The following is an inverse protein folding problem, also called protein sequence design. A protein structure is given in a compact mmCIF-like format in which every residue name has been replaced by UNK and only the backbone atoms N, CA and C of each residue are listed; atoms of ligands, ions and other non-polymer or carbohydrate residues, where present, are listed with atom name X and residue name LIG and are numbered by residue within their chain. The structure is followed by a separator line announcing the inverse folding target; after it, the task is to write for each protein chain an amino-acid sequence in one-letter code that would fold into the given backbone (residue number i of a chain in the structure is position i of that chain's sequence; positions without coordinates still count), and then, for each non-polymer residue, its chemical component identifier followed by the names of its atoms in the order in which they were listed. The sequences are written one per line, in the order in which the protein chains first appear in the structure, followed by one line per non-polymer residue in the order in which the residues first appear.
data_IF_386408645317
#
_entry.id   IF_386408645317
#
_cell.length_a   1.000
_cell.length_b   1.000
_cell.length_c   1.000
_cell.angle_alpha   90.00
_cell.angle_beta   90.00
_cell.angle_gamma   90.00
#
_symmetry.space_group_name_H-M   'P 1'
#
loop_
_entity.id
_entity.type
_entity.pdbx_description
1 polymer ?
#
# COMPACT_ATOMS: atom_id res chain seq x y z
N UNK A 1 37.85 -10.61 -31.02
CA UNK A 1 36.99 -11.19 -29.98
C UNK A 1 37.90 -11.77 -29.22
N UNK A 2 37.86 -10.61 -27.91
CA UNK A 2 38.82 -11.38 -26.96
C UNK A 2 37.31 -11.57 -26.16
N UNK A 3 38.16 -12.55 -25.24
CA UNK A 3 36.85 -13.19 -24.33
C UNK A 3 37.84 -12.66 -22.44
N UNK A 4 36.99 -11.39 -21.86
CA UNK A 4 37.53 -11.28 -20.65
C UNK A 4 37.18 -12.34 -19.80
N UNK A 5 38.12 -13.70 -19.59
CA UNK A 5 37.51 -14.28 -18.54
C UNK A 5 37.76 -13.61 -17.33
N UNK A 6 36.91 -13.14 -16.30
CA UNK A 6 37.02 -12.43 -15.12
C UNK A 6 37.23 -13.32 -13.96
N UNK A 7 38.31 -13.91 -13.38
CA UNK A 7 38.61 -14.59 -12.25
C UNK A 7 38.33 -13.90 -11.22
N UNK A 8 37.66 -14.81 -10.55
CA UNK A 8 37.12 -14.94 -9.01
C UNK A 8 38.64 -14.69 -8.17
N UNK A 9 38.82 -13.75 -7.74
CA UNK A 9 39.81 -13.56 -6.84
C UNK A 9 39.67 -13.67 -5.21
N UNK A 10 39.35 -15.05 -4.84
CA UNK A 10 39.38 -15.41 -3.60
C UNK A 10 39.68 -14.35 -2.66
N UNK A 11 39.01 -13.11 -2.36
CA UNK A 11 39.29 -11.95 -1.24
C UNK A 11 39.11 -12.61 0.07
N UNK A 12 39.91 -13.22 1.11
CA UNK A 12 39.79 -13.98 2.82
C UNK A 12 39.62 -12.03 3.27
N UNK A 13 38.72 -12.08 3.68
CA UNK A 13 38.67 -10.60 4.71
C UNK A 13 38.38 -11.25 5.98
N UNK A 14 39.30 -11.26 7.10
CA UNK A 14 38.52 -11.55 8.80
C UNK A 14 37.83 -10.56 9.32
N UNK A 15 36.64 -11.11 9.21
CA UNK A 15 35.15 -10.62 9.62
C UNK A 15 35.42 -9.95 11.26
N UNK A 16 35.98 -10.76 11.71
CA UNK A 16 36.11 -10.32 13.36
C UNK A 16 37.34 -11.16 14.24
N UNK A 17 38.29 -10.64 14.90
CA UNK A 17 39.47 -11.25 15.44
C UNK A 17 38.74 -11.76 16.71
N UNK A 18 38.24 -12.70 17.18
CA UNK A 18 37.91 -12.90 18.82
C UNK A 18 38.28 -14.36 19.58
N UNK A 19 38.67 -13.44 20.75
CA UNK A 19 39.25 -15.11 21.38
C UNK A 19 38.06 -16.04 21.79
N UNK A 20 38.54 -17.69 21.58
CA UNK A 20 37.96 -18.57 21.72
C UNK A 20 38.64 -18.90 23.38
N UNK A 21 37.43 -18.72 24.45
CA UNK A 21 37.81 -19.36 25.65
C UNK A 21 38.03 -20.95 26.22
N UNK A 22 36.55 -21.32 25.10
CA UNK A 22 36.73 -22.80 25.14
C UNK A 22 36.72 -23.68 23.84
N UNK A 23 36.51 -25.31 24.17
CA UNK A 23 36.46 -26.21 23.19
C UNK A 23 35.19 -25.69 21.98
N UNK A 24 35.66 -25.37 20.97
CA UNK A 24 34.42 -25.99 19.69
C UNK A 24 33.90 -27.18 19.96
N UNK A 25 32.35 -27.27 20.55
CA UNK A 25 31.57 -27.69 20.81
C UNK A 25 30.00 -27.70 20.12
N UNK A 26 28.56 -28.29 20.32
CA UNK A 26 27.53 -27.79 19.81
C UNK A 26 27.18 -26.24 20.64
N UNK A 27 27.97 -26.06 21.52
CA UNK A 27 27.85 -24.44 22.59
C UNK A 27 28.81 -23.74 22.17
N UNK A 28 29.62 -22.74 22.44
CA UNK A 28 30.98 -22.33 22.19
C UNK A 28 30.57 -20.71 22.77
N UNK A 29 31.23 -20.00 23.09
CA UNK A 29 31.25 -18.61 23.44
C UNK A 29 32.58 -17.74 23.05
N UNK A 30 31.62 -16.56 22.19
CA UNK A 30 33.10 -15.99 21.46
C UNK A 30 33.10 -14.19 22.29
N UNK A 31 34.16 -13.99 22.84
CA UNK A 31 34.55 -12.75 23.65
C UNK A 31 35.50 -11.50 22.47
N UNK A 32 35.50 -10.57 23.16
CA UNK A 32 36.12 -9.68 22.31
C UNK A 32 35.62 -8.74 21.45
N UNK A 33 34.28 -8.29 21.27
CA UNK A 33 33.75 -7.96 20.41
C UNK A 33 32.75 -6.96 21.29
N UNK A 34 33.53 -5.65 21.07
CA UNK A 34 32.97 -4.46 21.94
C UNK A 34 31.76 -3.94 21.50
N UNK A 35 31.23 -3.94 20.69
CA UNK A 35 29.82 -3.41 19.63
C UNK A 35 29.15 -4.24 19.77
N UNK A 36 27.73 -3.86 20.58
CA UNK A 36 26.48 -5.17 20.60
C UNK A 36 25.98 -5.54 19.21
N UNK A 37 25.91 -4.31 17.66
CA UNK A 37 25.64 -4.46 16.50
C UNK A 37 26.47 -5.39 15.51
N UNK A 38 27.44 -5.27 16.14
CA UNK A 38 28.83 -6.23 15.22
C UNK A 38 28.26 -7.74 16.20
N UNK A 39 28.19 -7.70 17.18
CA UNK A 39 27.68 -9.47 17.69
C UNK A 39 26.82 -10.19 17.07
N UNK A 40 25.73 -9.22 16.46
CA UNK A 40 24.64 -9.60 16.46
C UNK A 40 25.04 -9.96 15.01
N UNK A 41 25.67 -9.24 13.82
CA UNK A 41 25.78 -9.21 12.65
C UNK A 41 26.93 -10.64 12.04
N UNK A 42 27.82 -11.07 13.21
CA UNK A 42 28.56 -11.90 13.14
C UNK A 42 28.13 -13.49 13.82
N UNK A 43 26.52 -13.28 14.64
CA UNK A 43 26.02 -14.01 15.44
C UNK A 43 25.27 -14.55 14.06
N UNK A 44 24.68 -13.80 12.96
CA UNK A 44 23.61 -14.01 11.79
C UNK A 44 24.49 -14.84 11.03
N UNK A 45 25.83 -13.90 10.09
CA UNK A 45 26.82 -14.73 9.60
C UNK A 45 26.84 -15.66 9.54
N UNK A 46 27.38 -16.59 11.07
CA UNK A 46 27.54 -17.98 11.87
C UNK A 46 26.58 -18.72 11.91
N UNK A 47 25.01 -18.23 12.26
CA UNK A 47 24.03 -19.20 11.89
C UNK A 47 23.92 -19.12 10.07
N UNK A 48 23.47 -18.32 9.67
CA UNK A 48 23.50 -18.73 8.05
C UNK A 48 24.31 -19.88 7.61
N UNK A 49 25.37 -19.84 7.97
CA UNK A 49 26.85 -20.55 7.49
C UNK A 49 27.67 -20.55 6.37
N UNK A 50 28.90 -20.95 5.99
CA UNK A 50 28.97 -20.27 4.89
C UNK A 50 28.40 -21.00 3.69
N UNK A 51 28.22 -19.95 2.52
CA UNK A 51 27.33 -20.11 1.63
C UNK A 51 28.54 -21.20 0.74
N UNK A 52 27.63 -22.61 0.77
CA UNK A 52 28.83 -23.55 -0.05
C UNK A 52 28.40 -23.15 -1.66
N UNK A 53 27.28 -22.55 -2.10
CA UNK A 53 27.38 -22.22 -3.98
C UNK A 53 27.60 -20.82 -3.70
N UNK A 54 28.30 -20.11 -5.26
CA UNK A 54 28.08 -19.02 -5.72
C UNK A 54 27.02 -18.64 -5.66
N UNK A 55 25.98 -17.51 -5.03
CA UNK A 55 24.95 -16.64 -5.30
C UNK A 55 25.32 -15.96 -6.85
N UNK A 56 24.33 -16.20 -7.26
CA UNK A 56 23.43 -15.12 -8.23
C UNK A 56 22.64 -14.58 -8.81
N UNK A 57 23.10 -12.92 -7.92
CA UNK A 57 21.81 -12.24 -8.01
C UNK A 57 21.29 -12.33 -9.33
N UNK A 58 19.84 -12.71 -9.36
CA UNK A 58 18.88 -12.87 -10.52
C UNK A 58 18.52 -11.51 -10.62
N UNK A 59 18.30 -10.92 -9.61
CA UNK A 59 17.04 -9.83 -10.07
C UNK A 59 17.69 -8.73 -8.70
N UNK A 60 18.06 -7.46 -9.07
CA UNK A 60 18.19 -6.35 -8.23
C UNK A 60 17.29 -5.33 -8.48
N UNK A 61 16.36 -4.98 -7.90
CA UNK A 61 15.38 -4.01 -7.88
C UNK A 61 15.98 -2.86 -6.99
N UNK A 62 16.94 -1.74 -7.06
CA UNK A 62 17.00 -1.03 -6.12
C UNK A 62 16.56 0.41 -6.36
N UNK A 63 15.23 0.95 -5.81
CA UNK A 63 14.79 2.15 -6.29
C UNK A 63 15.50 3.39 -5.44
N UNK A 64 15.63 3.96 -5.56
CA UNK A 64 16.70 5.16 -5.16
C UNK A 64 15.69 5.71 -4.16
N UNK A 65 16.24 6.58 -3.24
CA UNK A 65 15.55 7.14 -1.99
C UNK A 65 14.59 8.31 -2.48
N UNK A 66 15.02 8.99 -3.32
CA UNK A 66 14.48 9.85 -4.24
C UNK A 66 13.10 10.05 -4.78
N UNK A 67 13.40 8.83 -6.41
CA UNK A 67 12.61 8.24 -7.11
C UNK A 67 11.44 7.62 -5.69
N UNK A 68 11.60 7.31 -5.39
CA UNK A 68 10.52 6.42 -3.63
C UNK A 68 9.74 7.59 -3.68
N UNK A 69 10.42 9.04 -2.86
CA UNK A 69 9.40 10.09 -2.22
C UNK A 69 8.82 10.86 -3.05
N UNK A 70 9.36 11.51 -4.66
CA UNK A 70 8.81 11.82 -5.44
C UNK A 70 7.54 11.34 -6.39
N UNK A 71 7.61 9.87 -6.13
CA UNK A 71 6.25 9.19 -6.64
C UNK A 71 5.34 9.40 -5.61
N UNK A 72 5.43 9.23 -4.66
CA UNK A 72 4.62 9.72 -3.27
C UNK A 72 4.24 10.59 -3.14
N UNK A 73 5.08 11.98 -3.20
CA UNK A 73 4.68 13.21 -3.49
C UNK A 73 3.67 13.54 -4.58
N UNK A 74 3.85 13.46 -5.86
CA UNK A 74 3.18 13.14 -7.14
C UNK A 74 1.82 12.50 -6.84
N UNK A 75 1.97 11.15 -6.41
CA UNK A 75 0.59 10.42 -6.22
C UNK A 75 -0.51 11.00 -4.96
N UNK A 76 0.24 12.01 -4.13
CA UNK A 76 -0.70 12.37 -2.87
C UNK A 76 -1.29 14.11 -3.70
N UNK A 77 -0.42 14.29 -4.86
CA UNK A 77 -0.67 15.50 -5.52
C UNK A 77 -2.28 15.07 -6.42
N UNK A 78 -1.83 14.04 -7.17
CA UNK A 78 -2.80 13.12 -8.04
C UNK A 78 -4.21 13.09 -7.25
N UNK A 79 -3.90 12.65 -6.05
CA UNK A 79 -5.23 12.33 -4.87
C UNK A 79 -5.92 13.66 -4.99
N UNK A 80 -5.21 14.58 -4.40
CA UNK A 80 -5.51 15.68 -4.09
C UNK A 80 -6.20 16.35 -5.15
N UNK A 81 -5.84 16.61 -6.36
CA UNK A 81 -6.29 16.87 -7.51
C UNK A 81 -7.28 16.02 -7.76
N UNK A 82 -7.50 14.86 -8.21
CA UNK A 82 -8.46 14.16 -8.10
C UNK A 82 -9.86 13.94 -7.11
N UNK A 83 -9.46 14.62 -6.05
CA UNK A 83 -10.40 14.73 -5.25
C UNK A 83 -11.15 16.11 -4.95
N UNK A 84 -10.68 16.86 -5.25
CA UNK A 84 -10.89 18.28 -5.97
C UNK A 84 -12.00 18.88 -7.07
N UNK A 85 -11.37 17.72 -8.33
CA UNK A 85 -12.09 17.84 -9.55
C UNK A 85 -13.52 16.90 -9.38
N UNK A 86 -13.39 15.79 -8.23
CA UNK A 86 -14.74 14.73 -8.15
C UNK A 86 -15.66 15.87 -7.39
N UNK A 87 -15.02 16.34 -6.51
CA UNK A 87 -16.46 17.90 -5.71
C UNK A 87 -16.91 18.98 -6.65
N UNK A 88 -16.43 19.51 -7.34
CA UNK A 88 -16.17 20.34 -8.21
C UNK A 88 -17.00 19.56 -9.38
N UNK A 89 -17.08 18.52 -9.65
CA UNK A 89 -18.12 17.61 -10.41
C UNK A 89 -19.58 17.70 -9.78
N UNK A 90 -19.50 17.25 -8.20
CA UNK A 90 -20.48 16.77 -7.60
C UNK A 90 -21.79 18.01 -7.29
N UNK A 91 -20.69 19.32 -7.03
CA UNK A 91 -21.19 20.48 -7.17
C UNK A 91 -21.85 21.13 -8.45
N UNK A 92 -21.19 21.38 -9.66
CA UNK A 92 -22.19 21.56 -10.77
C UNK A 92 -22.83 20.69 -11.42
N UNK A 93 -23.02 19.68 -11.21
CA UNK A 93 -24.14 18.26 -11.74
C UNK A 93 -24.90 18.33 -10.53
N UNK A 94 -25.26 18.07 -9.53
CA UNK A 94 -25.88 17.78 -8.31
C UNK A 94 -26.93 19.12 -7.83
N UNK A 95 -25.64 20.27 -7.72
CA UNK A 95 -26.35 21.36 -6.67
C UNK A 95 -26.24 20.95 -4.74
N UNK A 96 -27.51 20.62 -4.49
CA UNK A 96 -27.49 21.02 -3.08
C UNK A 96 -27.27 19.10 -2.84
N UNK A 97 -27.64 18.25 -3.47
CA UNK A 97 -27.26 17.04 -3.55
C UNK A 97 -25.85 16.79 -3.65
N UNK A 98 -25.57 17.62 -4.04
CA UNK A 98 -23.65 17.64 -4.43
C UNK A 98 -23.48 18.01 -2.86
N UNK A 99 -23.38 19.06 -1.87
CA UNK A 99 -22.88 19.08 -1.16
C UNK A 99 -22.95 17.84 0.12
N UNK A 100 -24.41 17.35 0.02
CA UNK A 100 -24.01 15.87 1.24
C UNK A 100 -23.59 15.04 -0.05
N UNK A 101 -23.16 14.82 -0.54
CA UNK A 101 -22.38 13.61 -1.15
C UNK A 101 -20.79 14.42 -0.92
N UNK A 102 -20.50 15.24 -1.09
CA UNK A 102 -19.18 16.22 -0.92
C UNK A 102 -18.82 15.68 0.87
N UNK A 103 -19.80 16.09 1.69
CA UNK A 103 -19.65 15.30 3.02
C UNK A 103 -19.41 14.41 3.12
N UNK A 104 -20.20 13.26 2.68
CA UNK A 104 -20.06 11.48 2.59
C UNK A 104 -18.75 11.66 2.27
N UNK A 105 -18.25 11.99 0.73
CA UNK A 105 -16.76 12.01 0.54
C UNK A 105 -15.62 11.93 1.81
N UNK A 106 -15.79 13.57 2.03
CA UNK A 106 -14.81 13.59 3.05
C UNK A 106 -14.89 12.77 4.27
N UNK A 107 -15.82 13.06 4.70
CA UNK A 107 -16.03 11.85 5.62
C UNK A 107 -15.36 10.29 5.70
N UNK A 108 -15.68 10.02 4.12
CA UNK A 108 -14.90 8.30 4.22
C UNK A 108 -13.46 8.69 4.01
N UNK A 109 -12.66 9.73 3.09
CA UNK A 109 -11.38 10.25 3.22
C UNK A 109 -11.07 9.88 4.90
N UNK A 110 -11.71 10.90 5.59
CA UNK A 110 -10.96 11.37 7.16
C UNK A 110 -10.96 9.83 7.94
N UNK A 111 -12.46 8.55 7.65
CA UNK A 111 -12.12 7.41 8.06
C UNK A 111 -10.93 6.77 7.85
N UNK A 112 -10.64 6.42 6.14
CA UNK A 112 -9.27 6.16 5.71
C UNK A 112 -8.41 6.17 6.31
N UNK A 113 -7.78 7.84 6.16
CA UNK A 113 -6.09 7.90 7.08
C UNK A 113 -6.19 8.06 9.07
N UNK A 114 -8.16 7.57 9.55
CA UNK A 114 -7.92 7.38 11.05
C UNK A 114 -7.72 6.28 10.80
N UNK A 115 -8.50 5.52 10.07
CA UNK A 115 -7.66 3.61 10.52
C UNK A 115 -6.15 3.47 10.11
N UNK A 116 -5.88 4.09 8.98
CA UNK A 116 -4.62 3.76 8.68
C UNK A 116 -3.42 4.75 9.70
N UNK A 117 -3.66 5.71 10.52
CA UNK A 117 -2.92 6.08 11.91
C UNK A 117 -3.37 5.14 13.12
N UNK A 118 -4.33 4.10 13.32
CA UNK A 118 -4.33 3.67 13.91
C UNK A 118 -3.51 1.88 14.29
N UNK A 119 -3.19 1.54 12.67
CA UNK A 119 -2.55 0.60 12.48
C UNK A 119 -1.38 0.91 12.47
N UNK A 120 -0.70 0.09 13.79
CA UNK A 120 0.47 0.27 13.60
C UNK A 120 1.46 -0.22 12.37
N UNK A 121 2.58 0.42 12.28
CA UNK A 121 3.43 -0.16 10.54
C UNK A 121 2.78 0.04 9.11
N UNK A 122 0.88 0.44 9.60
CA UNK A 122 0.63 0.79 8.50
C UNK A 122 1.82 2.76 7.41
N UNK A 123 2.49 1.99 6.71
CA UNK A 123 3.13 3.19 6.15
C UNK A 123 2.47 4.00 4.50
N UNK A 124 2.41 5.46 4.51
CA UNK A 124 2.12 5.55 3.15
C UNK A 124 2.79 5.12 2.06
N UNK A 125 3.07 4.46 0.93
CA UNK A 125 3.76 4.16 0.33
C UNK A 125 2.63 4.21 -1.36
N UNK A 126 3.72 3.85 -2.20
CA UNK A 126 2.96 4.30 -3.75
C UNK A 126 1.92 3.22 -3.69
N UNK A 127 1.61 1.63 -3.76
CA UNK A 127 0.70 0.78 -3.81
C UNK A 127 -0.25 1.45 -2.15
N UNK A 128 -0.07 1.82 -1.38
CA UNK A 128 -1.03 2.34 -0.19
C UNK A 128 -1.77 3.84 -0.96
N UNK A 129 -1.25 4.74 -1.65
CA UNK A 129 -1.76 5.50 -2.51
C UNK A 129 -2.43 4.90 -3.48
N UNK A 130 -2.30 4.47 -4.07
CA UNK A 130 -3.21 3.78 -5.37
C UNK A 130 -4.06 3.04 -4.72
N UNK A 131 -4.13 2.65 -3.45
CA UNK A 131 -5.35 1.92 -2.98
C UNK A 131 -6.15 3.29 -2.57
N UNK A 132 -5.70 3.93 -1.79
CA UNK A 132 -6.80 5.08 -1.51
C UNK A 132 -7.64 6.25 -2.76
N UNK A 133 -6.93 5.85 -3.87
CA UNK A 133 -7.33 6.28 -4.97
C UNK A 133 -8.59 5.40 -5.54
N UNK A 134 -8.33 4.07 -5.54
CA UNK A 134 -9.40 3.06 -6.12
C UNK A 134 -10.62 3.69 -4.62
N UNK A 135 -10.24 3.57 -3.46
CA UNK A 135 -11.46 3.31 -2.68
C UNK A 135 -12.44 4.63 -2.79
N UNK A 136 -11.16 6.12 -3.37
CA UNK A 136 -12.31 7.13 -3.26
C UNK A 136 -13.04 7.14 -4.92
N UNK A 137 -12.64 6.54 -6.05
CA UNK A 137 -13.40 6.13 -6.84
C UNK A 137 -14.54 5.69 -6.98
N UNK A 138 -14.85 4.05 -6.00
CA UNK A 138 -15.53 3.49 -5.68
C UNK A 138 -16.71 3.98 -5.12
N UNK A 139 -16.39 5.19 -3.59
CA UNK A 139 -17.08 6.20 -2.87
C UNK A 139 -17.58 7.00 -4.00
N UNK A 140 -16.90 8.23 -4.54
CA UNK A 140 -17.44 8.46 -5.80
C UNK A 140 -18.93 7.92 -6.81
N UNK A 141 -18.38 6.90 -7.02
CA UNK A 141 -19.54 5.91 -8.31
C UNK A 141 -20.65 5.97 -7.47
N UNK A 142 -20.33 5.34 -5.83
CA UNK A 142 -21.89 5.13 -5.31
C UNK A 142 -22.70 6.49 -5.04
N UNK A 143 -21.97 7.09 -4.42
CA UNK A 143 -22.64 8.70 -4.45
C UNK A 143 -22.92 9.42 -5.67
N UNK A 144 -22.86 9.26 -7.26
CA UNK A 144 -23.62 9.72 -8.15
C UNK A 144 -24.14 8.33 -8.33
N UNK A 145 -24.48 7.51 -8.37
CA UNK A 145 -25.29 6.14 -8.14
C UNK A 145 -26.18 6.86 -7.37
N UNK A 146 -26.54 6.89 -6.31
CA UNK A 146 -27.66 7.31 -5.43
C UNK A 146 -28.41 8.70 -6.03
N UNK A 147 -27.68 9.58 -6.15
CA UNK A 147 -28.23 10.96 -6.73
C UNK A 147 -28.89 10.90 -7.90
N UNK A 148 -27.90 9.88 -8.95
CA UNK A 148 -28.89 10.14 -10.02
C UNK A 148 -30.00 8.68 -10.14
N UNK A 149 -30.07 8.48 -8.91
CA UNK A 149 -31.43 7.29 -8.76
C UNK A 149 -32.25 8.13 -8.38
N UNK A 150 -32.16 9.27 -7.06
CA UNK A 150 -33.23 10.02 -6.46
C UNK A 150 -33.24 10.94 -8.12
N UNK A 151 -33.02 11.40 -8.32
CA UNK A 151 -33.01 12.46 -9.58
C UNK A 151 -34.53 11.52 -10.32
N UNK A 152 -33.94 10.21 -10.77
CA UNK A 152 -35.24 9.72 -11.64
C UNK A 152 -36.40 9.52 -11.13
N UNK A 153 -36.49 9.04 -9.84
CA UNK A 153 -37.42 9.34 -9.04
C UNK A 153 -38.19 9.77 -8.68
N UNK A 154 -37.48 11.18 -8.60
CA UNK A 154 -38.29 12.86 -8.45
C UNK A 154 -38.84 13.13 -9.69
N UNK A 155 -38.11 13.22 -11.22
CA UNK A 155 -38.70 12.79 -12.62
C UNK A 155 -39.71 12.36 -12.83
N UNK A 156 -39.98 11.52 -12.10
CA UNK A 156 -41.14 10.32 -11.80
C UNK A 156 -42.01 10.52 -11.44
N UNK A 157 -42.39 11.61 -10.48
CA UNK A 157 -43.12 12.74 -10.29
C UNK A 157 -43.31 12.12 -8.19
N UNK A 158 -42.45 11.61 -8.18
CA UNK A 158 -42.29 11.37 -6.64
C UNK A 158 -41.92 12.57 -5.81
N UNK A 159 -42.58 12.58 -4.32
CA UNK A 159 -42.03 13.51 -3.19
C UNK A 159 -40.85 13.18 -2.76
N UNK A 160 -40.22 14.35 -2.27
CA UNK A 160 -38.67 14.06 -1.89
C UNK A 160 -38.15 12.89 -0.88
N UNK A 161 -39.20 13.34 -0.14
CA UNK A 161 -38.56 11.94 0.74
C UNK A 161 -39.00 10.40 0.27
N UNK A 162 -40.02 10.61 -0.81
CA UNK A 162 -40.06 9.23 -1.38
C UNK A 162 -39.35 8.63 -2.28
N UNK A 163 -38.55 9.55 -3.66
CA UNK A 163 -38.00 10.17 -3.86
C UNK A 163 -36.25 9.35 -3.10
N UNK A 164 -35.79 10.11 -2.14
CA UNK A 164 -34.96 9.73 -1.52
C UNK A 164 -34.75 7.74 -0.91
N UNK A 165 -35.76 7.34 -0.22
CA UNK A 165 -35.97 6.19 0.11
C UNK A 165 -35.88 5.28 -0.72
N UNK A 166 -36.73 5.62 -2.39
CA UNK A 166 -36.47 4.53 -2.97
C UNK A 166 -35.20 4.77 -4.35
N UNK A 167 -34.50 5.83 -4.17
CA UNK A 167 -33.31 6.38 -4.59
C UNK A 167 -32.11 5.00 -3.87
N UNK A 168 -32.02 5.17 -2.45
CA UNK A 168 -31.46 4.54 -1.57
C UNK A 168 -31.64 3.05 -2.10
N UNK A 169 -32.67 2.57 -1.86
CA UNK A 169 -33.46 0.98 -2.17
C UNK A 169 -33.01 0.30 -3.57
N UNK A 170 -33.31 1.21 -4.56
CA UNK A 170 -32.64 0.77 -6.12
C UNK A 170 -31.24 0.65 -6.14
N UNK A 171 -30.62 2.08 -5.58
CA UNK A 171 -28.88 2.20 -6.02
C UNK A 171 -28.04 1.28 -4.55
N UNK A 172 -28.64 0.78 -3.69
CA UNK A 172 -28.12 0.22 -2.90
C UNK A 172 -27.39 -1.72 -3.28
N UNK A 173 -28.22 -2.05 -4.05
CA UNK A 173 -27.93 -3.26 -3.75
C UNK A 173 -26.58 -3.30 -5.24
N UNK A 174 -26.69 -2.34 -6.28
CA UNK A 174 -25.42 -2.09 -7.46
C UNK A 174 -24.60 -1.66 -6.03
N UNK A 175 -24.39 -0.80 -5.53
CA UNK A 175 -23.52 -0.56 -4.23
C UNK A 175 -22.71 -1.64 -4.04
N UNK A 176 -23.44 -2.37 -3.43
CA UNK A 176 -22.91 -3.46 -2.74
C UNK A 176 -22.45 -4.29 -3.32
N UNK A 177 -22.93 -4.53 -4.54
CA UNK A 177 -22.15 -5.87 -5.34
C UNK A 177 -20.39 -5.01 -5.84
N UNK A 178 -20.82 -3.89 -6.26
CA UNK A 178 -19.53 -3.20 -6.42
C UNK A 178 -18.42 -3.40 -5.50
N UNK A 179 -19.33 -2.93 -4.18
CA UNK A 179 -17.69 -3.20 -2.94
C UNK A 179 -17.50 -4.60 -2.72
N UNK A 180 -18.42 -5.51 -2.87
CA UNK A 180 -18.10 -7.07 -2.85
C UNK A 180 -17.18 -7.20 -3.70
N UNK A 181 -17.56 -7.04 -5.27
CA UNK A 181 -16.36 -7.29 -6.08
C UNK A 181 -15.50 -6.64 -5.88
N UNK A 182 -15.26 -5.50 -5.18
CA UNK A 182 -13.72 -4.67 -5.14
C UNK A 182 -13.10 -5.10 -3.97
N UNK A 183 -14.15 -5.71 -2.78
CA UNK A 183 -13.19 -6.41 -1.82
C UNK A 183 -12.52 -7.66 -2.17
N UNK A 184 -13.54 -8.64 -2.54
CA UNK A 184 -12.85 -9.76 -3.49
C UNK A 184 -11.59 -9.67 -3.79
N UNK A 185 -11.86 -8.84 -4.98
CA UNK A 185 -10.18 -8.13 -6.21
C UNK A 185 -8.79 -8.03 -4.89
N UNK A 186 -9.27 -7.09 -3.84
CA UNK A 186 -8.72 -6.96 -3.04
C UNK A 186 -8.04 -7.84 -2.09
N UNK A 187 -8.56 -9.00 -1.70
CA UNK A 187 -8.62 -9.93 -0.62
C UNK A 187 -7.92 -11.24 -1.41
N UNK A 188 -8.28 -11.54 -2.90
CA UNK A 188 -7.14 -12.33 -3.89
C UNK A 188 -5.94 -11.94 -4.18
N UNK A 189 -5.80 -9.94 -4.10
CA UNK A 189 -4.85 -10.15 -4.48
C UNK A 189 -3.62 -9.65 -3.51
N UNK A 190 -4.35 -9.57 -2.14
CA UNK A 190 -3.52 -9.68 -0.63
C UNK A 190 -3.08 -10.81 -0.51
N UNK A 191 -3.86 -12.14 -0.60
CA UNK A 191 -3.84 -13.57 -0.74
C UNK A 191 -2.27 -14.06 -1.91
N UNK A 192 -2.53 -13.47 -2.36
CA UNK A 192 -1.55 -13.96 -4.08
C UNK A 192 -0.44 -13.25 -4.49
N UNK A 193 -0.59 -11.69 -4.20
CA UNK A 193 -0.14 -10.90 -4.30
C UNK A 193 1.61 -10.51 -3.69
N UNK A 194 3.03 -11.39 -4.40
CA UNK A 194 3.82 -11.20 -3.82
C UNK A 194 4.07 -9.57 -3.18
N UNK A 195 4.16 -8.84 -2.19
CA UNK A 195 4.52 -7.79 -2.12
C UNK A 195 5.49 -7.20 -3.04
N UNK A 196 5.15 -6.00 -3.88
CA UNK A 196 6.60 -5.81 -4.44
C UNK A 196 7.55 -5.37 -3.27
N UNK A 197 8.62 -5.98 -2.78
CA UNK A 197 9.43 -5.60 -1.90
C UNK A 197 10.89 -6.26 -3.11
#
# INVERSE_FOLDING_TARGET
MQMVVRFLVKQEEVINIANIQSRLGNSFRITGINNPNEARQLSLLLRAGALIAPIQIVEERTIGPTLGMQNIEQGLEACLAGLLVSILFMIIFYKKFGLIATSALIANLILIVGIMSLLPGATLSMPGIAGIVLTLAVAVDANVLINERIKEELSNGRTVQQAIDEGYRGAFSSIFDANITTLIKVIILYAVGTGGN
#
